data_IF_624625569235
#
_entry.id   IF_624625569235
#
_cell.length_a   1.000
_cell.length_b   1.000
_cell.length_c   1.000
_cell.angle_alpha   90.00
_cell.angle_beta   90.00
_cell.angle_gamma   90.00
#
_symmetry.space_group_name_H-M   'P 1'
#
loop_
_entity.id
_entity.type
_entity.pdbx_description
1 polymer ?
#
# COMPACT_ATOMS: atom_id res chain seq x y z
N UNK A 1 11.16 17.88 6.51
CA UNK A 1 12.09 18.48 5.37
C UNK A 1 12.30 20.39 5.62
N UNK A 2 12.85 20.88 6.41
CA UNK A 2 13.15 22.27 6.59
C UNK A 2 12.92 23.41 5.45
N UNK A 3 12.38 24.30 5.51
CA UNK A 3 11.74 25.09 4.43
C UNK A 3 13.18 25.71 3.78
N UNK A 4 14.05 25.63 4.62
CA UNK A 4 15.41 26.95 4.16
C UNK A 4 16.07 24.95 3.59
N UNK A 5 16.37 24.21 4.12
CA UNK A 5 17.01 23.40 2.79
C UNK A 5 16.54 22.81 1.85
N UNK A 6 14.97 22.56 1.38
CA UNK A 6 14.14 22.71 0.30
C UNK A 6 14.69 24.05 -0.63
N UNK A 7 14.61 25.33 0.22
CA UNK A 7 15.73 26.70 -0.75
C UNK A 7 16.43 26.44 -1.20
N UNK A 8 17.54 26.32 -0.53
CA UNK A 8 18.74 25.57 -1.02
C UNK A 8 19.27 24.87 -1.55
N UNK A 9 18.77 23.38 -1.36
CA UNK A 9 18.85 22.54 -2.44
C UNK A 9 18.20 22.87 -3.98
N UNK A 10 16.86 23.53 -3.98
CA UNK A 10 16.36 24.10 -5.50
C UNK A 10 17.20 25.19 -5.78
N UNK A 11 17.74 25.82 -5.37
CA UNK A 11 18.58 27.25 -5.74
C UNK A 11 19.90 26.13 -6.25
N UNK A 12 20.57 25.66 -5.43
CA UNK A 12 21.70 24.67 -5.85
C UNK A 12 21.27 23.71 -7.49
N UNK A 13 20.07 23.56 -7.42
CA UNK A 13 19.90 22.54 -8.37
C UNK A 13 19.02 23.54 -10.16
N UNK A 14 19.20 24.51 -9.47
CA UNK A 14 18.61 25.59 -10.38
C UNK A 14 20.09 26.41 -10.88
N UNK A 15 21.42 26.20 -10.27
CA UNK A 15 22.43 27.30 -10.32
C UNK A 15 23.61 26.01 -11.38
N UNK A 16 22.99 24.36 -10.91
CA UNK A 16 23.85 23.36 -12.01
C UNK A 16 23.24 23.17 -12.66
N UNK A 17 21.70 23.42 -12.80
CA UNK A 17 21.03 23.13 -14.40
C UNK A 17 21.55 24.25 -15.51
N UNK A 18 22.24 25.12 -15.00
CA UNK A 18 22.52 25.88 -16.56
C UNK A 18 24.04 25.80 -16.84
N UNK A 19 24.84 25.06 -15.45
CA UNK A 19 25.86 24.49 -15.96
C UNK A 19 26.22 22.82 -17.04
N UNK A 20 25.30 22.35 -16.91
CA UNK A 20 25.46 21.17 -17.28
C UNK A 20 24.08 20.50 -17.93
N UNK A 21 22.90 21.49 -18.63
CA UNK A 21 22.26 21.35 -19.77
C UNK A 21 21.72 20.13 -20.13
N UNK A 22 22.69 19.25 -20.59
CA UNK A 22 22.76 17.83 -20.98
C UNK A 22 22.80 16.71 -19.74
N UNK A 23 22.76 17.06 -19.07
CA UNK A 23 22.50 15.75 -17.59
C UNK A 23 21.05 16.28 -17.14
N UNK A 24 20.35 17.34 -17.00
CA UNK A 24 19.39 17.76 -16.80
C UNK A 24 18.13 16.93 -17.81
N UNK A 25 18.69 17.52 -19.18
CA UNK A 25 17.53 16.41 -19.94
C UNK A 25 17.48 14.82 -20.30
N UNK A 26 19.03 14.43 -20.11
CA UNK A 26 19.14 13.26 -19.90
C UNK A 26 18.69 12.45 -18.61
N UNK A 27 18.39 13.11 -17.21
CA UNK A 27 17.30 12.84 -16.48
C UNK A 27 16.00 12.96 -16.36
N UNK A 28 15.57 13.54 -16.92
CA UNK A 28 14.75 14.02 -17.43
C UNK A 28 13.78 13.11 -18.16
N UNK A 29 14.73 12.45 -19.70
CA UNK A 29 14.48 11.30 -20.15
C UNK A 29 13.93 10.25 -19.20
N UNK A 30 15.32 9.89 -18.81
CA UNK A 30 15.84 8.85 -17.60
C UNK A 30 14.05 8.10 -16.56
N UNK A 31 13.54 9.65 -16.18
CA UNK A 31 12.66 9.74 -15.36
C UNK A 31 11.27 9.25 -16.03
N UNK A 32 11.24 10.07 -17.32
CA UNK A 32 10.10 9.95 -18.18
C UNK A 32 9.72 8.71 -18.75
N UNK A 33 11.14 8.22 -19.09
CA UNK A 33 11.09 6.54 -19.44
C UNK A 33 10.83 5.53 -18.24
N UNK A 34 11.23 5.85 -17.13
CA UNK A 34 10.72 5.36 -15.85
C UNK A 34 9.39 5.33 -15.82
N UNK A 35 9.10 6.58 -16.13
CA UNK A 35 7.11 6.02 -15.75
C UNK A 35 6.84 5.82 -16.27
N UNK A 36 6.82 6.38 -18.02
CA UNK A 36 6.08 5.50 -19.07
C UNK A 36 6.21 3.93 -19.42
N UNK A 37 7.63 3.32 -18.56
CA UNK A 37 7.44 2.06 -18.71
C UNK A 37 6.52 1.15 -17.20
N UNK A 38 6.44 2.19 -16.24
CA UNK A 38 5.51 1.70 -14.91
C UNK A 38 3.91 1.69 -15.35
N UNK A 39 4.09 3.23 -16.07
CA UNK A 39 2.34 3.19 -16.18
C UNK A 39 1.81 2.00 -17.90
N UNK A 40 2.83 1.90 -18.87
CA UNK A 40 2.52 0.98 -19.38
C UNK A 40 2.64 -0.73 -18.95
N UNK A 41 3.76 -1.04 -17.96
CA UNK A 41 3.50 -2.14 -17.12
C UNK A 41 2.20 -2.90 -16.36
N UNK A 42 1.71 -1.46 -16.15
CA UNK A 42 0.60 -1.31 -14.71
C UNK A 42 -0.96 -1.39 -16.13
N UNK A 43 -0.52 -1.02 -17.03
CA UNK A 43 -1.66 -0.85 -18.42
C UNK A 43 -1.46 -2.22 -18.66
N UNK A 44 -0.44 -2.95 -19.33
CA UNK A 44 0.13 -4.22 -19.74
C UNK A 44 -0.89 -5.28 -18.64
N UNK A 45 -0.28 -4.89 -17.59
CA UNK A 45 -0.54 -5.95 -16.63
C UNK A 45 -2.20 -6.54 -16.45
N UNK A 46 -2.77 -4.58 -16.42
CA UNK A 46 -4.69 -4.77 -16.11
C UNK A 46 -5.23 -5.22 -17.67
N UNK A 47 -4.83 -5.25 -18.77
CA UNK A 47 -5.03 -6.10 -20.03
C UNK A 47 -5.18 -7.29 -20.01
N UNK A 48 -3.55 -7.94 -19.53
CA UNK A 48 -3.84 -9.36 -19.42
C UNK A 48 -4.06 -9.61 -18.87
N UNK A 49 -4.53 -9.64 -17.44
CA UNK A 49 -5.39 -9.89 -16.53
C UNK A 49 -7.12 -9.81 -16.85
N UNK A 50 -7.38 -8.88 -17.66
CA UNK A 50 -8.70 -8.51 -18.16
C UNK A 50 -8.71 -9.44 -19.44
N UNK A 51 -8.04 -9.90 -20.04
CA UNK A 51 -7.79 -11.25 -21.28
C UNK A 51 -7.75 -12.46 -21.15
N UNK A 52 -6.86 -12.81 -19.41
CA UNK A 52 -7.01 -14.23 -18.49
C UNK A 52 -8.17 -14.36 -18.18
N UNK A 53 -9.62 -13.55 -17.70
CA UNK A 53 -10.78 -13.42 -17.00
C UNK A 53 -11.84 -13.99 -18.50
N UNK A 54 -11.11 -13.36 -19.51
CA UNK A 54 -12.24 -13.40 -20.58
C UNK A 54 -11.90 -15.08 -21.12
N UNK A 55 -10.76 -15.30 -21.34
CA UNK A 55 -10.38 -16.79 -21.56
C UNK A 55 -10.87 -17.56 -20.45
N UNK A 56 -10.70 -17.71 -19.40
CA UNK A 56 -11.26 -18.14 -18.46
C UNK A 56 -12.98 -18.52 -18.19
N UNK A 57 -13.62 -17.20 -18.92
CA UNK A 57 -14.90 -17.18 -18.70
C UNK A 57 -15.46 -18.27 -19.91
N UNK A 58 -14.88 -18.18 -21.40
CA UNK A 58 -14.97 -19.21 -22.04
C UNK A 58 -14.20 -20.61 -21.76
N UNK A 59 -13.81 -21.36 -21.28
CA UNK A 59 -13.63 -22.34 -20.33
C UNK A 59 -14.22 -22.75 -19.90
N UNK A 60 -15.34 -22.26 -19.29
CA UNK A 60 -16.07 -22.81 -17.78
C UNK A 60 -17.59 -22.96 -18.65
N UNK A 61 -17.81 -22.59 -19.59
CA UNK A 61 -18.71 -23.32 -20.65
C UNK A 61 -18.92 -24.72 -21.13
N UNK A 62 -19.66 -25.68 -20.64
CA UNK A 62 -19.44 -26.59 -21.47
C UNK A 62 -20.46 -26.86 -22.60
N UNK A 63 -21.46 -25.75 -23.07
CA UNK A 63 -22.27 -25.98 -23.97
C UNK A 63 -21.67 -25.17 -25.38
N UNK A 64 -20.46 -24.65 -24.89
CA UNK A 64 -20.36 -23.88 -26.71
C UNK A 64 -18.96 -25.01 -27.37
N UNK A 65 -18.93 -26.40 -26.50
CA UNK A 65 -18.01 -27.06 -27.36
C UNK A 65 -18.50 -28.21 -27.88
N UNK A 66 -19.80 -28.41 -27.75
CA UNK A 66 -20.85 -28.96 -28.34
C UNK A 66 -21.40 -29.41 -29.49
N UNK A 67 -21.44 -27.43 -29.81
CA UNK A 67 -21.78 -27.44 -31.25
C UNK A 67 -20.60 -27.42 -32.23
N UNK A 68 -19.60 -27.13 -32.04
CA UNK A 68 -18.59 -27.14 -32.96
C UNK A 68 -17.70 -28.55 -32.95
N UNK A 69 -18.23 -29.55 -32.56
CA UNK A 69 -18.01 -31.10 -32.39
C UNK A 69 -19.08 -31.89 -33.43
N UNK A 70 -19.95 -31.13 -34.01
CA UNK A 70 -21.07 -31.82 -35.10
C UNK A 70 -20.87 -31.13 -36.38
N UNK A 71 -20.14 -30.32 -36.60
CA UNK A 71 -19.74 -29.98 -37.98
C UNK A 71 -18.82 -30.70 -38.61
N UNK A 72 -18.24 -31.68 -38.27
CA UNK A 72 -17.27 -32.26 -38.66
C UNK A 72 -16.81 -33.49 -39.44
N UNK A 73 -17.98 -34.25 -39.63
CA UNK A 73 -18.03 -35.63 -39.91
C UNK A 73 -19.59 -35.67 -40.79
N UNK A 74 -19.07 -35.41 -42.36
CA UNK A 74 -19.28 -35.55 -44.07
C UNK A 74 -19.68 -37.05 -44.34
N UNK A 75 -19.96 -37.50 -44.84
CA UNK A 75 -20.72 -38.65 -45.66
C UNK A 75 -20.19 -40.02 -45.17
N UNK A 76 -20.84 -41.26 -45.50
CA UNK A 76 -21.68 -42.14 -46.40
C UNK A 76 -22.35 -42.93 -45.28
N UNK A 77 -23.95 -43.06 -45.96
CA UNK A 77 -24.55 -44.46 -45.68
C UNK A 77 -25.92 -44.17 -45.94
N UNK A 78 -26.50 -44.52 -46.84
CA UNK A 78 -28.18 -44.75 -47.32
C UNK A 78 -28.53 -45.26 -46.18
N UNK A 79 -29.81 -44.75 -45.42
CA UNK A 79 -30.74 -45.36 -44.78
C UNK A 79 -31.94 -44.43 -44.73
N UNK A 80 -33.25 -45.40 -44.64
CA UNK A 80 -34.58 -44.54 -44.64
C UNK A 80 -34.65 -43.37 -43.87
N UNK A 81 -35.12 -41.78 -44.58
CA UNK A 81 -35.50 -40.62 -43.34
C UNK A 81 -36.43 -41.80 -42.31
N UNK A 82 -35.54 -41.12 -41.48
CA UNK A 82 -37.22 -41.21 -39.84
C UNK A 82 -37.26 -40.13 -40.17
N UNK A 83 -38.64 -40.60 -39.57
CA UNK A 83 -39.39 -39.40 -39.41
C UNK A 83 -39.12 -37.96 -38.45
N UNK A 84 -38.88 -37.27 -38.69
CA UNK A 84 -39.05 -35.76 -37.67
C UNK A 84 -39.79 -36.17 -37.02
N UNK A 85 -39.54 -36.80 -36.23
CA UNK A 85 -40.51 -35.96 -34.64
C UNK A 85 -39.86 -34.51 -34.56
N UNK A 86 -40.70 -33.28 -34.28
CA UNK A 86 -39.94 -32.01 -34.07
C UNK A 86 -39.34 -31.96 -32.53
N UNK A 87 -38.32 -31.85 -32.38
CA UNK A 87 -37.14 -31.78 -31.59
C UNK A 87 -37.63 -30.00 -32.05
N UNK A 88 -38.43 -29.38 -31.66
CA UNK A 88 -39.06 -28.08 -31.29
C UNK A 88 -38.20 -28.16 -29.89
N UNK A 89 -36.65 -28.06 -29.52
CA UNK A 89 -36.14 -28.12 -28.36
C UNK A 89 -35.97 -26.38 -28.86
N UNK A 90 -37.22 -25.43 -28.37
CA UNK A 90 -37.28 -24.22 -28.19
C UNK A 90 -36.25 -23.79 -27.14
N UNK A 91 -35.02 -22.82 -27.66
CA UNK A 91 -34.80 -21.87 -26.55
C UNK A 91 -35.27 -20.79 -26.93
N UNK A 92 -36.86 -20.72 -25.75
CA UNK A 92 -37.63 -19.88 -25.16
C UNK A 92 -37.41 -19.96 -23.83
N UNK A 93 -36.00 -19.90 -22.96
CA UNK A 93 -35.49 -19.54 -21.77
C UNK A 93 -35.89 -18.16 -22.15
N UNK A 94 -36.63 -17.56 -21.14
CA UNK A 94 -36.33 -16.01 -20.74
C UNK A 94 -35.21 -15.90 -19.79
N UNK A 95 -33.98 -16.17 -19.69
CA UNK A 95 -32.88 -15.94 -19.18
C UNK A 95 -32.94 -14.71 -18.42
N UNK A 96 -33.06 -14.33 -17.27
CA UNK A 96 -33.31 -13.38 -16.27
C UNK A 96 -32.37 -13.54 -15.45
N UNK A 97 -31.75 -12.09 -15.44
CA UNK A 97 -30.66 -12.04 -13.87
C UNK A 97 -31.45 -12.43 -12.30
N UNK A 98 -30.98 -13.16 -11.95
CA UNK A 98 -31.04 -13.30 -10.52
C UNK A 98 -30.45 -12.81 -9.37
N UNK A 99 -29.12 -12.53 -9.29
CA UNK A 99 -28.39 -11.86 -8.28
C UNK A 99 -27.03 -11.26 -9.30
N UNK A 100 -26.47 -10.61 -8.31
CA UNK A 100 -25.21 -10.03 -8.62
C UNK A 100 -24.17 -10.67 -7.36
N UNK A 101 -22.68 -10.41 -7.93
CA UNK A 101 -21.68 -10.73 -6.99
C UNK A 101 -20.06 -9.82 -7.31
N UNK A 102 -20.07 -9.35 -6.22
CA UNK A 102 -18.42 -8.58 -6.58
C UNK A 102 -17.20 -9.26 -6.25
N UNK A 103 -16.89 -8.93 -7.70
CA UNK A 103 -15.06 -9.81 -8.03
C UNK A 103 -14.21 -8.92 -7.86
N UNK A 104 -13.16 -8.99 -7.50
CA UNK A 104 -12.86 -9.98 -6.52
C UNK A 104 -14.04 -10.03 -5.34
N UNK A 105 -14.03 -11.39 -4.39
CA UNK A 105 -14.52 -10.51 -3.33
C UNK A 105 -13.84 -9.77 -2.04
N UNK A 106 -13.76 -10.62 -0.39
CA UNK A 106 -12.84 -9.64 -0.23
C UNK A 106 -11.29 -9.56 -0.62
N UNK A 107 -10.65 -7.93 -0.57
CA UNK A 107 -9.85 -8.07 -0.64
C UNK A 107 -8.69 -7.06 0.72
N UNK A 108 -7.66 -7.41 0.86
CA UNK A 108 -6.67 -6.98 1.57
C UNK A 108 -5.60 -6.22 1.17
N UNK A 109 -5.68 -4.97 1.23
CA UNK A 109 -4.99 -3.53 1.05
C UNK A 109 -3.96 -3.23 1.75
N UNK A 110 -2.84 -2.60 1.55
CA UNK A 110 -2.32 -1.56 2.32
C UNK A 110 -3.19 -0.05 1.96
N UNK A 111 -2.70 0.73 3.19
CA UNK A 111 -3.10 2.11 3.02
C UNK A 111 -2.94 2.46 1.86
N UNK A 112 -3.12 3.84 1.39
CA UNK A 112 -2.48 3.84 -0.33
C UNK A 112 -2.87 3.17 -1.96
N UNK A 113 -2.93 1.52 -1.27
CA UNK A 113 -2.92 0.85 -2.24
C UNK A 113 -4.57 0.54 -2.74
N UNK A 114 -4.84 0.29 -4.06
CA UNK A 114 -5.89 0.00 -5.06
C UNK A 114 -6.29 -1.27 -5.09
N UNK A 115 -7.50 -1.62 -5.48
CA UNK A 115 -7.82 -2.63 -6.33
C UNK A 115 -9.40 -2.32 -7.32
N UNK A 116 -9.24 -3.35 -8.23
CA UNK A 116 -10.63 -3.32 -9.08
C UNK A 116 -11.27 -4.03 -8.65
N UNK A 117 -12.86 -3.81 -8.58
CA UNK A 117 -13.62 -4.30 -8.08
C UNK A 117 -14.60 -4.23 -9.26
N UNK A 118 -15.79 -5.15 -9.86
CA UNK A 118 -16.45 -5.68 -10.82
C UNK A 118 -17.96 -6.38 -10.00
N UNK A 119 -18.85 -5.89 -10.96
CA UNK A 119 -19.79 -6.70 -10.87
C UNK A 119 -20.14 -7.77 -12.12
N UNK A 120 -20.68 -8.95 -11.87
CA UNK A 120 -20.74 -10.23 -12.11
C UNK A 120 -22.26 -10.46 -12.06
N UNK A 121 -22.69 -10.95 -12.94
CA UNK A 121 -24.41 -11.60 -12.77
C UNK A 121 -24.45 -12.61 -13.12
N UNK A 122 -25.49 -13.11 -12.20
CA UNK A 122 -25.98 -14.84 -11.98
C UNK A 122 -27.17 -15.31 -12.69
N UNK A 123 -27.52 -15.78 -13.19
CA UNK A 123 -28.69 -15.72 -14.19
C UNK A 123 -29.50 -16.81 -13.78
N UNK A 124 -30.57 -16.87 -14.07
CA UNK A 124 -31.68 -18.24 -13.80
C UNK A 124 -31.44 -19.11 -14.21
N UNK A 125 -30.60 -19.60 -15.59
CA UNK A 125 -30.12 -20.59 -16.42
C UNK A 125 -29.10 -21.08 -15.34
N UNK A 126 -28.83 -20.53 -14.21
CA UNK A 126 -27.29 -20.82 -13.32
C UNK A 126 -25.69 -20.54 -14.27
N UNK A 127 -25.86 -19.90 -15.14
CA UNK A 127 -24.71 -19.03 -15.75
C UNK A 127 -24.49 -17.99 -14.87
N UNK A 128 -23.18 -17.88 -14.99
CA UNK A 128 -22.62 -16.59 -14.50
C UNK A 128 -21.35 -15.58 -15.72
N UNK A 129 -21.44 -14.35 -15.24
CA UNK A 129 -21.45 -13.29 -16.98
C UNK A 129 -21.05 -11.57 -16.23
N UNK A 130 -20.77 -10.98 -17.56
CA UNK A 130 -21.10 -9.66 -17.51
C UNK A 130 -22.03 -9.14 -17.64
N UNK A 131 -22.73 -7.90 -16.98
CA UNK A 131 -23.84 -7.65 -17.02
C UNK A 131 -24.23 -6.06 -17.72
N UNK A 132 -24.90 -5.77 -18.43
CA UNK A 132 -25.88 -4.66 -18.99
C UNK A 132 -25.81 -3.41 -17.65
N UNK A 133 -24.86 -2.50 -17.93
CA UNK A 133 -25.59 -1.36 -16.77
C UNK A 133 -24.25 -1.32 -15.75
N UNK A 134 -24.53 -0.08 -15.33
CA UNK A 134 -23.30 0.69 -14.37
C UNK A 134 -23.59 0.60 -12.97
N UNK A 135 -23.22 -0.42 -12.36
CA UNK A 135 -23.40 -0.72 -11.18
C UNK A 135 -22.43 1.13 -10.48
N UNK A 136 -23.41 0.81 -8.80
CA UNK A 136 -23.62 2.17 -8.17
C UNK A 136 -22.67 1.02 -6.86
N UNK A 137 -21.50 2.16 -6.91
CA UNK A 137 -20.64 1.28 -5.49
C UNK A 137 -21.09 2.61 -4.25
N UNK A 138 -20.89 1.97 -3.06
CA UNK A 138 -21.00 2.65 -1.84
C UNK A 138 -19.63 2.16 -0.83
N UNK A 139 -19.32 3.17 -0.16
CA UNK A 139 -18.81 2.77 1.13
C UNK A 139 -19.34 2.64 2.45
N UNK A 140 -19.22 2.10 3.15
CA UNK A 140 -20.13 1.99 4.61
C UNK A 140 -19.28 3.11 5.64
N UNK A 141 -18.44 3.19 5.08
CA UNK A 141 -16.46 4.63 5.74
C UNK A 141 -15.86 4.67 4.61
N UNK A 142 -16.09 5.74 4.14
CA UNK A 142 -15.26 6.67 2.51
C UNK A 142 -14.02 7.06 3.79
N UNK A 143 -13.48 6.94 5.24
CA UNK A 143 -12.57 7.08 5.81
C UNK A 143 -11.54 6.37 5.89
N UNK A 144 -11.94 5.04 6.08
CA UNK A 144 -11.12 4.09 5.76
C UNK A 144 -11.19 3.24 4.16
N UNK A 145 -11.94 3.24 3.64
CA UNK A 145 -11.71 2.65 1.88
C UNK A 145 -12.77 3.87 1.33
N UNK A 146 -11.86 4.31 0.25
CA UNK A 146 -13.10 5.05 -0.70
C UNK A 146 -13.07 4.33 -2.04
N UNK A 147 -14.22 3.93 -2.75
CA UNK A 147 -14.70 3.59 -4.11
C UNK A 147 -15.10 4.47 -5.32
N UNK A 148 -14.92 4.29 -6.28
CA UNK A 148 -15.17 5.01 -7.21
C UNK A 148 -15.92 4.72 -7.55
N UNK A 149 -17.05 5.55 -8.66
CA UNK A 149 -18.24 4.98 -9.61
C UNK A 149 -17.71 4.03 -10.74
N UNK A 150 -16.34 4.01 -11.41
CA UNK A 150 -16.03 2.76 -11.66
C UNK A 150 -15.24 1.16 -11.11
N UNK A 151 -15.91 1.35 -9.69
CA UNK A 151 -15.63 0.26 -8.90
C UNK A 151 -13.96 0.23 -8.39
N UNK A 152 -12.90 1.34 -8.49
CA UNK A 152 -11.49 1.52 -8.07
C UNK A 152 -12.16 1.37 -6.75
N UNK A 153 -11.50 0.57 -5.58
CA UNK A 153 -11.29 0.75 -4.30
C UNK A 153 -9.83 1.31 -4.01
N UNK A 154 -9.30 2.50 -2.97
CA UNK A 154 -8.73 2.89 -2.41
C UNK A 154 -8.44 2.80 -0.66
N UNK A 155 -7.59 1.80 -0.76
CA UNK A 155 -7.47 1.55 1.21
C UNK A 155 -6.92 2.72 1.72
N UNK A 156 -7.08 3.35 3.08
CA UNK A 156 -6.93 4.45 3.51
C UNK A 156 -6.50 4.14 4.59
N UNK A 157 -7.34 3.90 5.91
CA UNK A 157 -6.84 3.96 7.39
C UNK A 157 -5.99 2.45 7.80
N UNK A 158 -5.17 2.11 8.07
CA UNK A 158 -4.35 0.55 8.45
C UNK A 158 -5.40 0.67 9.45
N UNK A 159 -5.28 -1.08 9.89
CA UNK A 159 -6.36 -1.71 11.08
C UNK A 159 -7.60 -1.62 11.11
N UNK A 160 -8.11 -0.84 9.81
CA UNK A 160 -9.46 -1.06 9.77
C UNK A 160 -10.51 -1.93 8.71
N UNK A 161 -11.23 -2.07 8.74
CA UNK A 161 -12.68 -2.48 7.57
C UNK A 161 -13.14 -1.86 7.26
N UNK A 162 -13.61 -1.82 5.90
CA UNK A 162 -14.85 -1.05 5.70
C UNK A 162 -15.46 -1.72 4.55
N UNK A 163 -17.25 -1.88 4.16
CA UNK A 163 -17.81 -2.71 3.39
C UNK A 163 -18.26 -1.77 2.65
N UNK A 164 -18.01 -2.54 1.03
CA UNK A 164 -18.37 -1.89 -0.25
C UNK A 164 -19.84 -2.46 -0.37
N UNK A 165 -20.52 -1.96 -0.91
CA UNK A 165 -21.59 -2.41 -1.59
C UNK A 165 -21.91 -1.88 -3.05
N UNK A 166 -22.20 -2.54 -3.56
CA UNK A 166 -22.34 -2.52 -4.75
C UNK A 166 -24.23 -3.09 -5.55
N UNK A 167 -24.80 -2.15 -6.54
CA UNK A 167 -25.65 -2.26 -6.32
C UNK A 167 -26.32 -1.87 -7.98
N UNK A 168 -27.29 -3.18 -8.37
CA UNK A 168 -27.24 -3.15 -9.67
C UNK A 168 -28.69 -4.14 -10.44
N UNK A 169 -29.74 -2.84 -10.85
CA UNK A 169 -30.86 -3.79 -11.17
C UNK A 169 -31.85 -3.81 -10.01
N UNK A 170 -31.65 -3.21 -9.16
CA UNK A 170 -32.17 -3.68 -7.77
C UNK A 170 -31.89 -4.54 -6.84
N UNK A 171 -30.45 -5.42 -7.19
CA UNK A 171 -29.84 -6.51 -6.97
C UNK A 171 -28.70 -5.68 -5.98
N UNK A 172 -28.50 -6.12 -4.95
CA UNK A 172 -27.02 -5.78 -4.03
C UNK A 172 -26.41 -6.62 -3.94
N UNK A 173 -25.11 -6.63 -3.85
CA UNK A 173 -24.24 -7.37 -3.06
C UNK A 173 -22.74 -6.82 -2.44
N UNK A 174 -22.45 -7.11 -0.86
CA UNK A 174 -21.38 -6.63 -0.43
C UNK A 174 -20.36 -7.32 -0.37
N UNK A 175 -18.87 -6.68 -0.42
CA UNK A 175 -17.74 -7.46 0.13
C UNK A 175 -16.64 -6.63 0.78
N UNK A 176 -15.98 -6.77 1.45
CA UNK A 176 -15.46 -6.41 2.16
C UNK A 176 -13.33 -5.57 1.81
N UNK A 177 -13.32 -4.73 2.53
CA UNK A 177 -11.90 -3.95 2.45
C UNK A 177 -11.30 -4.22 3.49
N UNK A 178 -10.37 -4.89 3.80
CA UNK A 178 -9.61 -5.13 4.70
C UNK A 178 -8.07 -4.24 5.18
N UNK A 179 -8.28 -3.51 5.45
CA UNK A 179 -6.73 -2.70 5.60
C UNK A 179 -6.10 -2.87 6.44
N UNK A 180 -4.96 -3.57 5.59
CA UNK A 180 -3.43 -4.62 6.20
C UNK A 180 -2.50 -3.26 7.33
N UNK A 181 -2.53 -4.32 8.78
CA UNK A 181 -2.02 -3.59 9.89
C UNK A 181 -0.23 -3.12 9.27
N UNK A 182 0.07 -1.82 9.57
CA UNK A 182 0.98 -1.19 10.00
C UNK A 182 1.96 -1.92 10.32
N UNK A 183 3.01 -2.38 10.20
CA UNK A 183 4.36 -2.96 10.78
C UNK A 183 5.12 -1.77 11.25
N UNK A 184 6.04 -1.94 11.75
CA UNK A 184 7.04 -1.02 12.44
C UNK A 184 8.63 -1.57 11.83
N UNK A 185 9.28 -1.22 11.34
CA UNK A 185 9.91 -1.72 10.38
C UNK A 185 11.79 -0.69 10.64
N UNK A 186 12.17 0.32 11.37
CA UNK A 186 12.40 1.09 12.07
C UNK A 186 11.93 1.82 13.45
N UNK A 187 13.16 2.39 14.53
CA UNK A 187 13.32 3.30 15.49
C UNK A 187 14.23 4.34 14.93
N UNK A 188 14.22 5.64 15.12
CA UNK A 188 15.07 6.38 15.48
C UNK A 188 14.94 7.32 16.25
N UNK A 189 16.46 7.72 17.40
CA UNK A 189 15.89 8.42 18.16
C UNK A 189 16.47 10.15 17.34
N UNK A 190 15.34 10.90 17.78
CA UNK A 190 15.94 12.38 18.06
C UNK A 190 16.26 13.32 19.70
N UNK A 191 16.69 14.51 19.42
CA UNK A 191 16.14 15.19 20.37
C UNK A 191 14.65 16.22 20.53
N UNK A 192 13.97 16.69 21.65
CA UNK A 192 13.05 17.35 21.80
C UNK A 192 13.97 18.47 22.17
N UNK A 193 14.48 18.56 22.85
CA UNK A 193 14.91 19.52 24.00
C UNK A 193 16.54 19.06 24.50
N UNK A 194 17.35 19.78 24.30
CA UNK A 194 18.66 19.78 25.52
C UNK A 194 18.91 21.07 25.85
N UNK A 195 19.89 20.94 27.31
CA UNK A 195 20.99 21.87 27.74
C UNK A 195 21.99 22.39 26.74
N UNK A 196 22.58 21.57 25.42
CA UNK A 196 23.14 22.21 24.93
C UNK A 196 22.70 22.26 23.71
N UNK A 197 22.88 23.06 22.56
CA UNK A 197 22.31 23.70 21.04
C UNK A 197 23.00 22.62 20.22
N UNK A 198 24.15 21.80 20.15
CA UNK A 198 24.48 21.24 19.27
C UNK A 198 23.83 19.88 19.05
N UNK A 199 23.14 19.18 20.23
CA UNK A 199 23.00 18.20 20.22
C UNK A 199 22.16 17.38 19.50
N UNK A 200 21.02 18.33 19.46
CA UNK A 200 19.66 18.01 18.42
C UNK A 200 20.46 17.70 17.05
N UNK A 201 21.21 18.47 16.92
CA UNK A 201 21.46 18.49 15.15
C UNK A 201 22.83 16.84 15.24
N UNK A 202 23.76 17.13 16.18
CA UNK A 202 24.79 16.13 15.74
C UNK A 202 24.06 14.81 15.98
N UNK A 203 23.07 14.42 16.80
CA UNK A 203 22.46 13.09 16.89
C UNK A 203 21.58 12.76 15.74
N UNK A 204 20.56 13.54 15.06
CA UNK A 204 19.87 13.61 14.15
C UNK A 204 21.19 13.59 12.59
N UNK A 205 22.38 13.99 12.95
CA UNK A 205 23.41 13.43 11.24
C UNK A 205 24.09 12.49 11.56
N UNK A 206 24.69 11.78 13.03
CA UNK A 206 25.47 11.18 13.16
C UNK A 206 24.69 9.95 13.99
N UNK A 207 23.74 9.74 14.35
CA UNK A 207 23.43 8.94 15.53
C UNK A 207 24.12 9.35 16.92
N UNK A 208 24.88 10.06 17.51
CA UNK A 208 25.66 10.20 18.41
C UNK A 208 26.12 11.65 18.51
N UNK A 209 26.26 12.01 19.90
CA UNK A 209 25.38 13.27 20.57
C UNK A 209 27.04 13.67 21.54
N UNK A 210 27.51 15.20 21.52
CA UNK A 210 28.02 15.57 22.62
C UNK A 210 27.21 16.01 24.05
N UNK A 211 27.21 15.72 25.20
CA UNK A 211 26.73 16.13 26.16
C UNK A 211 27.71 16.97 27.76
N UNK A 212 27.73 17.61 27.96
CA UNK A 212 29.05 17.70 28.97
C UNK A 212 28.43 17.33 30.45
N UNK A 213 29.13 16.66 31.23
CA UNK A 213 28.47 16.23 32.52
C UNK A 213 27.49 17.36 33.40
N UNK A 214 26.67 16.75 33.58
CA UNK A 214 25.31 17.75 34.57
C UNK A 214 24.10 17.90 33.05
N UNK A 215 24.67 17.80 32.12
CA UNK A 215 23.80 18.22 30.95
C UNK A 215 22.32 16.85 30.74
N UNK A 216 21.18 17.94 30.72
CA UNK A 216 20.32 16.72 30.33
C UNK A 216 19.81 17.21 29.17
N UNK A 217 18.96 15.87 28.34
CA UNK A 217 17.90 16.72 26.87
C UNK A 217 16.59 15.60 26.97
N UNK A 218 15.72 15.63 26.61
CA UNK A 218 14.67 15.20 26.28
C UNK A 218 14.76 14.25 25.13
N UNK A 219 14.82 13.23 24.86
CA UNK A 219 14.78 12.35 23.79
C UNK A 219 13.05 11.55 23.43
N UNK A 220 12.97 11.65 22.17
CA UNK A 220 11.88 10.82 21.48
C UNK A 220 12.22 10.13 20.61
N UNK A 221 11.37 8.77 20.49
CA UNK A 221 11.61 7.56 19.37
C UNK A 221 10.94 7.96 18.52
N UNK A 222 11.20 7.83 17.17
CA UNK A 222 10.16 8.03 15.93
C UNK A 222 10.03 6.45 15.36
N UNK A 223 9.15 5.64 14.85
CA UNK A 223 9.31 4.94 14.08
C UNK A 223 8.71 5.31 12.82
N UNK A 224 9.24 4.49 11.86
CA UNK A 224 9.28 3.90 10.51
C UNK A 224 8.75 2.76 10.07
N UNK A 225 7.20 3.24 9.24
CA UNK A 225 6.56 1.68 9.11
C UNK A 225 6.31 1.17 7.91
N UNK A 226 5.65 0.04 7.69
CA UNK A 226 5.57 -0.68 5.97
C UNK A 226 4.98 -0.24 5.11
N UNK A 227 4.00 0.70 5.20
CA UNK A 227 3.33 1.61 4.74
C UNK A 227 4.19 3.08 4.56
N UNK A 228 5.30 3.31 4.73
CA UNK A 228 6.14 4.49 4.50
C UNK A 228 5.88 5.75 5.44
N UNK A 229 4.97 5.72 6.41
CA UNK A 229 4.78 6.67 7.20
C UNK A 229 5.47 6.68 8.33
N UNK A 230 5.71 7.36 9.29
CA UNK A 230 6.85 7.41 10.24
C UNK A 230 6.19 8.59 11.22
N UNK A 231 6.02 8.67 12.65
CA UNK A 231 5.72 9.16 13.75
C UNK A 231 6.11 8.97 15.43
N UNK A 232 6.02 9.46 15.95
CA UNK A 232 6.30 9.51 17.50
C UNK A 232 5.67 8.51 18.12
N UNK A 233 6.61 7.27 18.57
CA UNK A 233 6.21 6.11 19.35
C UNK A 233 5.76 6.48 21.38
N UNK A 234 4.88 5.76 21.10
CA UNK A 234 4.66 5.53 22.69
C UNK A 234 4.71 4.30 23.45
N UNK A 235 4.95 4.00 24.64
CA UNK A 235 5.34 2.62 25.45
C UNK A 235 6.80 2.25 24.88
N UNK A 236 7.68 3.08 24.32
CA UNK A 236 8.79 3.12 24.14
C UNK A 236 10.16 2.34 25.29
N UNK A 237 10.21 1.13 25.58
CA UNK A 237 11.60 0.72 26.34
C UNK A 237 12.49 1.53 26.30
N UNK A 238 13.24 2.33 26.88
CA UNK A 238 14.25 2.72 27.20
C UNK A 238 15.51 2.21 28.19
N UNK A 239 16.83 1.98 27.78
CA UNK A 239 17.75 1.70 28.22
C UNK A 239 18.98 2.28 27.51
N UNK A 240 19.91 2.51 28.82
CA UNK A 240 21.19 2.95 28.25
C UNK A 240 22.13 1.55 28.91
N UNK A 241 23.63 1.27 28.52
CA UNK A 241 24.16 0.53 28.64
C UNK A 241 25.21 0.65 29.93
N UNK A 242 25.78 2.29 30.36
CA UNK A 242 26.21 2.91 30.68
C UNK A 242 26.22 4.30 31.92
N UNK A 243 24.95 3.10 32.47
CA UNK A 243 24.19 3.95 33.51
C UNK A 243 25.25 4.90 34.16
N UNK A 244 26.50 4.73 34.85
CA UNK A 244 27.51 5.68 35.45
C UNK A 244 27.72 6.81 34.86
N UNK A 245 27.99 6.41 33.22
CA UNK A 245 28.13 7.88 32.20
C UNK A 245 26.92 8.76 32.27
N UNK A 246 25.63 7.89 31.58
CA UNK A 246 24.45 8.30 31.07
C UNK A 246 23.34 7.73 31.60
N UNK A 247 22.42 8.36 32.07
CA UNK A 247 20.99 7.57 32.94
C UNK A 247 19.91 8.24 31.69
N UNK A 248 18.66 7.26 31.24
CA UNK A 248 17.77 7.22 30.61
C UNK A 248 16.32 6.66 31.70
N UNK A 249 15.61 8.28 31.54
CA UNK A 249 14.20 8.10 32.58
C UNK A 249 13.18 7.32 31.27
N UNK A 250 12.26 6.33 31.59
CA UNK A 250 11.29 5.74 31.07
C UNK A 250 10.64 6.65 30.28
N UNK A 251 10.68 7.74 30.39
CA UNK A 251 9.82 9.03 29.70
C UNK A 251 10.84 9.62 28.35
N UNK A 252 11.69 9.19 28.53
CA UNK A 252 12.79 9.52 27.40
C UNK A 252 13.83 10.83 28.07
N UNK A 253 13.92 10.88 29.43
CA UNK A 253 14.68 12.22 29.99
C UNK A 253 16.47 11.44 29.96
N UNK A 254 16.94 12.06 29.38
CA UNK A 254 18.63 11.71 29.38
C UNK A 254 19.57 12.62 30.29
N UNK A 255 20.04 12.01 30.81
CA UNK A 255 21.18 13.04 31.91
C UNK A 255 22.62 12.22 32.08
N UNK A 256 23.46 13.36 31.87
CA UNK A 256 25.02 12.78 31.54
C UNK A 256 24.93 12.80 32.81
N UNK A 257 26.29 11.71 33.36
CA UNK A 257 26.39 11.94 35.11
C UNK A 257 28.27 11.61 35.01
N UNK A 258 28.85 10.92 34.08
CA UNK A 258 30.02 11.24 34.29
C UNK A 258 30.80 11.16 32.58
N UNK A 259 32.17 11.76 32.57
CA UNK A 259 32.94 12.12 31.53
C UNK A 259 32.59 10.11 31.09
N UNK A 260 32.67 10.00 29.56
CA UNK A 260 32.76 8.91 29.10
C UNK A 260 31.76 8.89 27.66
N UNK A 261 31.42 7.54 27.35
CA UNK A 261 30.66 7.32 25.80
C UNK A 261 29.42 6.12 26.83
N UNK A 262 28.34 6.20 26.08
CA UNK A 262 27.41 5.14 26.90
C UNK A 262 26.07 5.02 25.39
N UNK A 263 25.95 4.13 25.12
CA UNK A 263 25.20 3.56 23.78
C UNK A 263 23.50 3.67 25.11
N UNK A 264 22.49 4.88 23.97
CA UNK A 264 20.99 4.82 24.54
C UNK A 264 20.36 3.75 23.97
N UNK A 265 19.89 2.46 24.05
CA UNK A 265 18.73 2.24 22.71
C UNK A 265 17.05 2.19 23.48
N UNK A 266 16.38 2.29 22.29
CA UNK A 266 14.72 2.29 22.29
C UNK A 266 14.31 1.10 21.45
N UNK A 267 13.55 0.92 22.44
CA UNK A 267 13.10 -0.18 21.80
C UNK A 267 11.72 -0.70 22.03
N UNK A 268 10.62 -1.32 20.88
CA UNK A 268 9.27 -1.65 20.50
C UNK A 268 9.06 -2.33 19.61
N UNK A 269 8.76 -3.62 20.29
CA UNK A 269 8.28 -4.55 19.41
C UNK A 269 9.32 -5.41 18.81
N UNK A 270 9.74 -5.80 19.67
CA UNK A 270 11.21 -6.40 19.24
C UNK A 270 12.20 -5.69 18.34
N UNK A 271 11.50 -4.35 17.27
CA UNK A 271 12.99 -3.22 16.66
C UNK A 271 13.44 -2.64 17.95
N UNK A 272 14.81 -2.60 17.12
CA UNK A 272 15.68 -1.66 18.31
C UNK A 272 16.41 -0.40 17.65
N UNK A 273 16.43 0.66 18.06
CA UNK A 273 16.92 2.14 18.11
C UNK A 273 18.39 2.68 18.89
N UNK A 274 19.33 2.70 18.29
CA UNK A 274 20.76 2.86 19.24
C UNK A 274 20.85 4.93 18.84
N UNK A 275 21.65 4.91 20.06
CA UNK A 275 22.05 6.25 19.74
C UNK A 275 23.40 6.26 21.02
N UNK A 276 24.71 6.69 20.44
CA UNK A 276 25.33 6.87 21.37
C UNK A 276 25.62 8.16 21.72
N UNK A 277 25.94 8.58 23.00
CA UNK A 277 26.10 10.02 23.85
C UNK A 277 27.57 9.55 24.08
N UNK A 278 28.44 10.98 23.87
CA UNK A 278 29.26 11.16 24.63
C UNK A 278 29.45 12.69 25.52
N UNK A 279 29.64 11.98 26.92
CA UNK A 279 30.03 12.70 27.41
C UNK A 279 31.48 13.58 28.23
N UNK A 280 31.46 14.59 27.33
CA UNK A 280 32.34 15.46 27.78
C UNK A 280 32.52 15.63 29.23
N UNK A 281 33.89 16.37 30.05
CA UNK A 281 33.86 16.96 31.45
C UNK A 281 33.06 18.32 31.52
N UNK A 282 32.59 18.60 32.37
CA UNK A 282 31.56 19.84 32.57
C UNK A 282 32.96 21.34 32.15
N UNK A 283 32.57 22.04 31.63
CA UNK A 283 33.31 23.04 31.23
C UNK A 283 33.33 24.28 32.39
N UNK A 284 33.95 24.10 33.26
CA UNK A 284 34.13 24.71 34.81
C UNK A 284 34.31 26.64 33.89
N UNK A 285 33.39 27.18 33.78
CA UNK A 285 33.51 28.54 33.20
C UNK A 285 34.21 29.19 34.66
N UNK A 286 35.01 29.31 35.26
CA UNK A 286 35.78 30.11 36.52
C UNK A 286 35.56 31.49 36.27
#
# INVERSE_FOLDING_TARGET
MNTHLRRRLLADAAVNSHANPAHVDRALQYGNSRYRRRVASVYAVTLTVSAILMLALVAVHPAAYAVLNSLGADSTTTAPLPTATNLSDTPNSNIVLASISIVPGAVTLAAGETAQLSVVGNFSDGASGPVSGVATWQSDNDTIAIITTEGVVTALVPDQNATITASLGGFTDTTTVIVAAKVLTRISIRSVQSSYNSFQKDLETDSQAGLPVGGEAALVADGAYSDGTSGALAGVTWASDETGIATIGADGTLRAVAAGTAQVTASLQGVVGTVTIDVSEANVVD
#
